data_IF_472795031224
#
_entry.id   IF_472795031224
#
_cell.length_a   1.000
_cell.length_b   1.000
_cell.length_c   1.000
_cell.angle_alpha   90.00
_cell.angle_beta   90.00
_cell.angle_gamma   90.00
#
_symmetry.space_group_name_H-M   'P 1'
#
loop_
_entity.id
_entity.type
_entity.pdbx_description
1 polymer ?
#
# COMPACT_ATOMS: atom_id res chain seq x y z
N UNK A 1 -16.84 -9.40 10.89
CA UNK A 1 -17.90 -8.19 10.78
C UNK A 1 -16.82 -7.02 10.76
N UNK A 2 -16.81 -6.54 9.64
CA UNK A 2 -15.87 -5.17 9.83
C UNK A 2 -15.98 -4.17 9.22
N UNK A 3 -17.60 -3.20 9.36
CA UNK A 3 -18.26 -2.73 8.40
C UNK A 3 -17.99 -1.30 9.17
N UNK A 4 -17.55 -1.14 10.15
CA UNK A 4 -17.71 0.15 11.74
C UNK A 4 -16.86 1.13 11.25
N UNK A 5 -15.44 0.75 10.69
CA UNK A 5 -14.54 2.23 10.26
C UNK A 5 -14.57 2.99 9.31
N UNK A 6 -15.88 2.51 8.50
CA UNK A 6 -15.84 3.62 7.16
C UNK A 6 -17.01 4.59 7.56
N UNK A 7 -18.00 4.47 8.56
CA UNK A 7 -18.50 5.42 8.84
C UNK A 7 -18.68 6.08 10.13
N UNK A 8 -17.33 6.11 11.17
CA UNK A 8 -17.05 6.11 12.29
C UNK A 8 -16.79 8.07 12.37
N UNK A 9 -17.94 8.47 13.09
CA UNK A 9 -17.81 10.15 13.42
C UNK A 9 -16.18 10.21 13.47
N UNK A 10 -15.79 11.18 13.70
CA UNK A 10 -14.70 12.02 14.22
C UNK A 10 -14.61 12.23 16.05
N UNK A 11 -15.45 12.20 16.10
CA UNK A 11 -16.30 12.20 17.82
C UNK A 11 -16.16 10.56 18.43
N UNK A 12 -16.59 9.66 17.58
CA UNK A 12 -16.32 8.74 18.23
C UNK A 12 -14.77 7.91 17.86
N UNK A 13 -14.43 8.56 16.62
CA UNK A 13 -12.78 8.01 16.34
C UNK A 13 -12.07 8.71 18.17
N UNK A 14 -12.18 9.75 18.07
CA UNK A 14 -11.49 10.30 19.57
C UNK A 14 -11.82 9.60 21.08
N UNK A 15 -13.24 9.36 20.78
CA UNK A 15 -13.83 8.74 21.92
C UNK A 15 -12.90 7.25 22.20
N UNK A 16 -13.12 5.96 21.31
CA UNK A 16 -12.77 4.70 20.95
C UNK A 16 -11.46 4.94 21.07
N UNK A 17 -10.49 6.35 20.78
CA UNK A 17 -8.64 6.30 20.64
C UNK A 17 -8.54 6.45 22.73
N UNK A 18 -9.68 6.96 22.86
CA UNK A 18 -9.42 7.45 24.73
C UNK A 18 -9.71 6.42 25.22
N UNK A 19 -10.93 5.41 25.18
CA UNK A 19 -11.11 4.17 25.87
C UNK A 19 -10.26 3.35 25.40
N UNK A 20 -8.88 3.30 24.22
CA UNK A 20 -8.30 2.22 23.86
C UNK A 20 -6.98 2.96 24.80
N UNK A 21 -6.67 4.39 25.01
CA UNK A 21 -5.34 4.57 25.53
C UNK A 21 -5.36 4.19 27.20
N UNK A 22 -7.34 4.20 28.05
CA UNK A 22 -7.31 3.85 28.99
C UNK A 22 -6.71 2.40 29.46
N UNK A 23 -7.80 1.83 28.75
CA UNK A 23 -7.18 -0.18 28.67
C UNK A 23 -5.67 -0.25 28.49
N UNK A 24 -4.74 0.43 28.02
CA UNK A 24 -3.45 0.04 27.86
C UNK A 24 -2.78 0.76 28.73
N UNK A 25 -3.42 1.42 29.73
CA UNK A 25 -2.76 2.47 30.74
C UNK A 25 -3.03 1.28 32.06
N UNK A 26 -4.00 0.66 32.12
CA UNK A 26 -4.54 -0.55 33.09
C UNK A 26 -3.72 -1.52 33.05
N UNK A 27 -3.82 -2.13 31.68
CA UNK A 27 -3.20 -3.40 31.48
C UNK A 27 -1.40 -2.98 31.84
N UNK A 28 -0.97 -1.78 31.26
CA UNK A 28 0.59 -1.40 31.77
C UNK A 28 0.66 -1.62 33.08
N UNK A 29 -0.70 -1.23 33.96
CA UNK A 29 -0.23 -1.19 35.80
C UNK A 29 -0.21 -2.39 35.99
N UNK A 30 -0.91 -3.43 35.56
CA UNK A 30 -0.79 -5.05 35.72
C UNK A 30 -0.21 -5.56 35.50
N UNK A 31 1.42 -5.20 34.99
CA UNK A 31 2.14 -6.16 34.09
C UNK A 31 3.15 -6.51 35.05
N UNK A 32 3.82 -8.07 35.09
CA UNK A 32 4.80 -8.05 36.03
C UNK A 32 5.92 -7.36 35.28
N UNK A 33 6.98 -7.71 36.60
CA UNK A 33 8.73 -7.35 36.66
C UNK A 33 8.94 -7.49 34.90
N UNK A 34 9.01 -9.14 34.77
CA UNK A 34 9.29 -9.99 34.09
C UNK A 34 8.78 -9.18 32.60
N UNK A 35 7.61 -8.96 32.34
CA UNK A 35 6.63 -8.56 31.20
C UNK A 35 7.23 -7.36 30.55
N UNK A 36 7.72 -6.29 31.95
CA UNK A 36 8.16 -5.16 31.89
C UNK A 36 9.57 -5.06 31.26
N UNK A 37 10.09 -6.08 31.48
CA UNK A 37 11.76 -5.77 30.88
C UNK A 37 11.28 -6.87 29.35
N UNK A 38 10.91 -7.31 29.17
CA UNK A 38 10.86 -8.10 27.74
C UNK A 38 9.88 -7.07 27.14
N UNK A 39 8.73 -5.90 27.21
CA UNK A 39 8.12 -5.26 26.98
C UNK A 39 9.28 -3.99 26.39
N UNK A 40 10.51 -3.82 27.17
CA UNK A 40 11.66 -3.20 26.97
C UNK A 40 12.49 -3.40 26.40
N UNK A 41 13.04 -4.16 26.04
CA UNK A 41 13.22 -5.49 25.50
C UNK A 41 13.26 -5.17 23.93
N UNK A 42 12.22 -5.76 23.83
CA UNK A 42 11.49 -5.11 22.65
C UNK A 42 10.97 -4.00 21.83
N UNK A 43 10.76 -3.14 22.62
CA UNK A 43 10.77 -1.43 22.41
C UNK A 43 12.24 -1.37 22.17
N UNK A 44 13.44 -1.65 22.39
CA UNK A 44 14.82 -1.61 22.16
C UNK A 44 15.46 -2.29 20.82
N UNK A 45 15.22 -3.41 20.70
CA UNK A 45 14.96 -3.99 19.50
C UNK A 45 14.71 -3.48 18.37
N UNK A 46 13.67 -3.01 18.19
CA UNK A 46 12.03 -2.32 17.34
C UNK A 46 12.92 -0.99 16.70
N UNK A 47 13.08 -0.18 18.06
CA UNK A 47 14.37 1.23 17.77
C UNK A 47 15.85 0.71 17.05
N UNK A 48 16.78 -0.79 17.31
CA UNK A 48 17.72 -0.65 16.07
C UNK A 48 17.04 -1.21 15.12
N UNK A 49 16.12 -1.59 14.97
CA UNK A 49 15.87 -2.63 13.79
C UNK A 49 15.27 -1.52 12.59
N UNK A 50 14.52 -0.46 13.63
CA UNK A 50 14.14 0.79 12.53
C UNK A 50 15.42 2.03 12.21
N UNK A 51 16.67 2.05 13.25
CA UNK A 51 17.83 2.45 12.69
C UNK A 51 18.59 2.06 11.71
N UNK A 52 18.44 0.91 11.73
CA UNK A 52 19.19 -0.04 10.80
C UNK A 52 18.49 -0.02 9.19
N UNK A 53 17.07 0.14 8.90
CA UNK A 53 16.16 0.14 8.03
C UNK A 53 16.51 1.52 7.46
N UNK A 54 16.65 2.82 8.44
CA UNK A 54 16.94 4.05 7.43
C UNK A 54 17.93 4.19 7.15
N UNK A 55 19.33 3.17 6.90
CA UNK A 55 20.36 2.54 6.20
C UNK A 55 20.43 2.37 5.04
N UNK A 56 19.07 1.58 4.84
CA UNK A 56 19.11 0.79 3.25
C UNK A 56 18.76 1.92 2.30
N UNK A 57 19.94 1.31 1.25
CA UNK A 57 19.85 2.58 0.10
C UNK A 57 18.37 1.71 -0.59
N UNK A 58 18.06 2.57 -1.34
CA UNK A 58 16.91 2.50 -1.89
C UNK A 58 16.82 2.30 -3.34
N UNK A 59 17.64 2.13 -3.55
CA UNK A 59 18.09 1.94 -5.60
C UNK A 59 17.63 0.61 -5.70
N UNK A 60 16.39 0.62 -6.76
CA UNK A 60 16.01 -0.01 -7.35
C UNK A 60 14.65 -1.08 -6.20
N UNK A 61 14.75 -1.37 -4.97
CA UNK A 61 14.02 -1.58 -4.39
C UNK A 61 12.90 -2.02 -4.58
N UNK A 62 12.15 -1.02 -5.31
CA UNK A 62 10.52 -1.66 -6.28
C UNK A 62 10.70 -2.62 -6.92
N UNK A 63 11.92 -3.17 -7.44
CA UNK A 63 12.35 -4.71 -8.37
C UNK A 63 12.54 -5.64 -7.79
N UNK A 64 12.96 -5.03 -6.27
CA UNK A 64 13.71 -6.52 -5.23
C UNK A 64 13.43 -5.58 -3.76
N UNK A 65 11.91 -6.52 -4.18
CA UNK A 65 11.25 -6.13 -2.26
C UNK A 65 11.78 -7.17 -1.64
N UNK A 66 12.12 -6.68 -0.33
CA UNK A 66 12.68 -7.44 0.45
C UNK A 66 11.14 -7.32 1.93
N UNK A 67 10.69 -8.48 2.31
CA UNK A 67 9.72 -8.32 3.08
C UNK A 67 10.22 -7.93 4.75
N UNK A 68 11.39 -8.34 4.80
CA UNK A 68 11.54 -7.90 6.55
C UNK A 68 12.04 -6.55 6.55
N UNK A 69 12.00 -5.79 5.73
CA UNK A 69 12.64 -4.07 5.55
C UNK A 69 10.66 -3.42 5.99
N UNK A 70 11.30 -2.54 6.84
CA UNK A 70 10.03 -1.94 7.32
C UNK A 70 9.71 -0.67 6.69
N UNK A 71 9.48 -0.59 5.18
CA UNK A 71 9.96 0.83 4.21
C UNK A 71 9.08 2.01 4.68
N UNK A 72 7.89 1.57 5.29
CA UNK A 72 7.05 2.87 6.20
C UNK A 72 7.77 3.64 6.63
N UNK A 73 8.85 3.23 7.44
CA UNK A 73 9.71 3.59 8.74
C UNK A 73 10.78 4.80 7.99
N UNK A 74 11.39 4.50 6.70
CA UNK A 74 12.48 4.97 5.63
C UNK A 74 12.15 6.36 5.84
N UNK A 75 12.80 7.44 6.22
CA UNK A 75 12.85 8.75 6.44
C UNK A 75 12.31 9.28 5.16
N UNK A 76 12.44 8.77 4.06
CA UNK A 76 12.37 9.45 1.88
C UNK A 76 11.16 8.21 1.85
N UNK A 77 10.70 7.66 2.47
CA UNK A 77 9.18 6.58 2.10
C UNK A 77 8.13 7.70 2.81
N UNK A 78 7.36 8.47 2.11
CA UNK A 78 6.46 9.05 2.36
C UNK A 78 5.18 8.69 1.64
N UNK A 79 4.97 7.97 2.37
CA UNK A 79 3.00 7.56 1.26
C UNK A 79 2.32 8.12 1.93
N UNK A 80 1.74 9.58 1.70
CA UNK A 80 0.60 10.55 1.76
C UNK A 80 -0.54 10.21 1.07
N UNK A 81 -1.48 10.63 1.81
CA UNK A 81 -2.98 10.29 2.10
C UNK A 81 -3.63 10.40 -0.05
N UNK A 82 -4.16 9.62 -0.28
CA UNK A 82 -4.72 9.59 -1.66
C UNK A 82 -6.16 11.23 -1.35
N UNK A 83 -4.98 12.00 -2.21
CA UNK A 83 -6.37 13.50 -1.84
C UNK A 83 -6.94 14.06 -2.75
N UNK A 84 -6.11 13.60 -3.82
CA UNK A 84 -6.56 14.28 -5.01
C UNK A 84 -7.16 13.35 -6.01
N UNK A 85 -7.67 13.97 -7.01
CA UNK A 85 -8.93 13.31 -7.69
C UNK A 85 -8.39 13.35 -8.98
N UNK A 86 -8.09 12.30 -9.90
CA UNK A 86 -7.71 12.27 -11.49
C UNK A 86 -8.81 13.09 -12.14
N UNK A 87 -8.61 14.22 -13.05
CA UNK A 87 -9.39 14.82 -13.75
C UNK A 87 -10.27 13.93 -14.25
N UNK A 88 -9.94 12.92 -14.76
CA UNK A 88 -9.90 11.72 -16.53
C UNK A 88 -11.26 10.66 -15.69
N UNK A 89 -10.77 9.75 -14.62
CA UNK A 89 -10.99 8.98 -14.25
C UNK A 89 -12.45 8.98 -12.69
N UNK A 90 -12.02 10.30 -12.15
CA UNK A 90 -12.38 10.97 -11.32
C UNK A 90 -12.36 9.87 -9.64
N UNK A 91 -11.42 8.71 -9.88
CA UNK A 91 -10.49 7.83 -9.18
C UNK A 91 -9.46 9.07 -8.17
N UNK A 92 -9.42 8.81 -7.11
CA UNK A 92 -8.34 9.22 -5.80
C UNK A 92 -7.15 9.14 -6.13
N UNK A 93 -6.32 9.57 -5.54
CA UNK A 93 -4.63 9.75 -6.51
C UNK A 93 -4.18 10.45 -5.45
N UNK A 94 -2.91 10.10 -5.28
CA UNK A 94 -1.57 10.45 -4.47
C UNK A 94 -1.08 11.51 -4.85
N UNK A 95 -0.75 12.58 -3.91
CA UNK A 95 -0.42 14.26 -5.06
C UNK A 95 0.48 13.92 -6.31
N UNK A 96 1.78 13.49 -5.70
CA UNK A 96 3.31 13.26 -6.85
C UNK A 96 3.24 11.86 -7.13
N UNK A 97 1.75 11.49 -7.63
CA UNK A 97 1.83 10.51 -8.38
C UNK A 97 1.91 10.85 -10.27
N UNK A 98 3.04 10.07 -10.53
CA UNK A 98 3.20 9.99 -12.13
C UNK A 98 1.77 9.74 -12.94
N UNK A 99 2.12 10.66 -13.61
CA UNK A 99 0.61 10.53 -15.02
C UNK A 99 0.72 8.97 -15.55
N UNK A 100 -0.51 9.06 -15.44
CA UNK A 100 -1.03 7.53 -15.98
C UNK A 100 -0.57 6.06 -15.24
N UNK A 101 -0.35 6.35 -13.55
CA UNK A 101 -0.33 5.76 -12.95
C UNK A 101 -1.92 5.23 -12.43
N UNK A 102 -2.73 6.14 -12.08
CA UNK A 102 -3.86 5.82 -11.52
C UNK A 102 -5.52 5.60 -13.03
N UNK A 103 -4.23 6.14 -13.75
CA UNK A 103 -5.87 6.36 -15.44
C UNK A 103 -5.44 5.59 -16.56
N UNK A 104 -5.33 4.05 -16.08
CA UNK A 104 -5.60 3.32 -17.26
C UNK A 104 -6.84 3.65 -17.99
N UNK A 105 -6.29 4.49 -19.00
CA UNK A 105 -7.14 4.78 -20.36
C UNK A 105 -7.46 3.28 -21.06
N UNK A 106 -8.86 3.26 -21.39
CA UNK A 106 -9.50 2.30 -21.93
C UNK A 106 -8.51 2.15 -23.24
N UNK A 107 -8.07 1.33 -23.92
CA UNK A 107 -7.35 0.92 -25.22
C UNK A 107 -7.66 2.03 -26.18
N UNK A 108 -7.31 2.52 -27.28
CA UNK A 108 -7.69 3.08 -28.35
C UNK A 108 -7.80 2.23 -29.35
N UNK A 109 -9.24 2.39 -30.27
CA UNK A 109 -9.47 0.99 -31.27
C UNK A 109 -8.12 1.16 -32.27
N UNK A 110 -7.50 0.16 -32.50
CA UNK A 110 -7.97 -1.15 -32.81
C UNK A 110 -8.04 -2.25 -31.63
N UNK A 111 -6.97 -1.70 -30.70
CA UNK A 111 -6.82 -2.43 -29.65
C UNK A 111 -8.29 -2.68 -28.45
N UNK A 112 -9.09 -1.26 -28.47
CA UNK A 112 -10.00 -1.90 -27.66
C UNK A 112 -10.80 -2.94 -28.37
N UNK A 113 -11.52 -3.05 -29.24
CA UNK A 113 -11.97 -4.22 -30.31
C UNK A 113 -11.30 -5.79 -29.87
N UNK A 114 -10.28 -5.57 -30.22
CA UNK A 114 -9.58 -6.86 -30.00
C UNK A 114 -8.98 -7.46 -28.65
N UNK A 115 -9.05 -6.96 -27.40
CA UNK A 115 -9.02 -7.01 -26.06
C UNK A 115 -10.59 -7.21 -25.38
N UNK A 116 -12.09 -7.01 -26.29
CA UNK A 116 -12.88 -7.09 -25.75
C UNK A 116 -13.64 -8.03 -25.32
N UNK A 117 -12.74 -8.57 -26.20
CA UNK A 117 -13.52 -10.36 -26.27
C UNK A 117 -15.05 -10.73 -27.17
N UNK A 118 -15.65 -10.16 -27.74
CA UNK A 118 -16.64 -10.00 -28.18
C UNK A 118 -17.04 -10.44 -29.24
N UNK A 119 -15.82 -10.48 -30.48
CA UNK A 119 -15.94 -10.73 -31.53
C UNK A 119 -14.64 -12.20 -32.12
N UNK A 120 -14.74 -12.91 -32.71
CA UNK A 120 -14.04 -13.90 -33.54
C UNK A 120 -12.47 -14.00 -33.12
N UNK A 121 -12.30 -12.12 -33.82
CA UNK A 121 -11.17 -11.99 -33.98
C UNK A 121 -10.45 -11.53 -32.64
N UNK A 122 -11.19 -11.05 -31.83
CA UNK A 122 -10.92 -10.28 -30.30
C UNK A 122 -10.49 -11.65 -29.58
N UNK A 123 -11.24 -12.94 -29.70
CA UNK A 123 -10.97 -14.20 -28.68
C UNK A 123 -9.85 -14.64 -30.13
N UNK A 124 -9.91 -15.09 -31.31
CA UNK A 124 -8.34 -15.21 -31.53
C UNK A 124 -7.24 -14.54 -31.26
N UNK A 125 -7.47 -13.46 -30.93
CA UNK A 125 -6.08 -12.19 -30.39
C UNK A 125 -5.98 -12.31 -28.82
N UNK A 126 -6.76 -12.84 -28.07
CA UNK A 126 -6.61 -12.84 -26.97
C UNK A 126 -5.69 -14.67 -26.43
N UNK A 127 -6.29 -15.50 -26.93
CA UNK A 127 -5.48 -16.73 -27.06
C UNK A 127 -4.09 -16.69 -27.36
N UNK A 128 -4.02 -16.11 -28.50
CA UNK A 128 -3.02 -15.62 -29.00
C UNK A 128 -2.06 -14.30 -28.53
N UNK A 129 -2.28 -13.94 -27.29
CA UNK A 129 -1.74 -12.38 -27.47
C UNK A 129 -0.17 -12.82 -26.53
N UNK A 130 -0.18 -13.51 -26.17
CA UNK A 130 1.42 -14.48 -25.89
C UNK A 130 2.17 -14.40 -26.89
N UNK A 131 1.99 -14.68 -27.96
CA UNK A 131 2.80 -14.71 -28.87
C UNK A 131 3.21 -13.14 -29.72
N UNK A 132 1.82 -12.66 -29.60
CA UNK A 132 1.80 -11.01 -29.87
C UNK A 132 2.80 -10.46 -29.00
N UNK A 133 2.63 -10.24 -27.74
CA UNK A 133 3.51 -10.17 -27.24
C UNK A 133 4.92 -10.69 -26.58
N UNK A 134 5.58 -11.74 -27.67
CA UNK A 134 7.24 -11.88 -27.69
C UNK A 134 7.51 -11.03 -27.80
N UNK A 135 7.32 -9.52 -28.77
CA UNK A 135 8.22 -8.78 -29.41
C UNK A 135 8.92 -7.56 -28.53
N UNK A 136 7.80 -7.23 -27.17
CA UNK A 136 7.86 -6.52 -26.75
C UNK A 136 8.82 -7.05 -24.86
N UNK A 137 9.46 -8.47 -24.52
CA UNK A 137 9.63 -8.94 -24.40
C UNK A 137 11.42 -8.63 -24.40
N UNK A 138 11.55 -7.47 -24.62
CA UNK A 138 12.81 -6.87 -25.05
C UNK A 138 13.52 -5.54 -24.18
N UNK A 139 12.96 -5.14 -23.43
CA UNK A 139 12.64 -4.19 -22.38
C UNK A 139 12.65 -5.21 -20.64
#
# INVERSE_FOLDING_TARGET
MSQSYATESSQQHVARNEASRERNRELRQSLSYSDRNEQRGNSRLRMQINRLNQLVKLDRVAFQYNSEIEYSLHPIVVVESMSKVCTNCKALKFKNEAPGMYCLRAPLEPLFSLVAGTTTESKYFLNNIRNYNICFLMT
#
